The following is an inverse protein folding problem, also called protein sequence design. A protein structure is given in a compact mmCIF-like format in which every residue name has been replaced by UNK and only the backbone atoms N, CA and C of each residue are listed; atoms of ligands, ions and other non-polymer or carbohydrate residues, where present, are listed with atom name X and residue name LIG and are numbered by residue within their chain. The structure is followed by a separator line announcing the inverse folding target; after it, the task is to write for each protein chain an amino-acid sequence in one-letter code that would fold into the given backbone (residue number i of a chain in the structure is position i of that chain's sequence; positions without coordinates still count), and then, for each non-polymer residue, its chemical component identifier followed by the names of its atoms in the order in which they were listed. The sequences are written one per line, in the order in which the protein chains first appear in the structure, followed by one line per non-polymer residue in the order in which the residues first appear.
data_IF_160141491432
#
_entry.id   IF_160141491432
#
_cell.length_a   1.000
_cell.length_b   1.000
_cell.length_c   1.000
_cell.angle_alpha   90.00
_cell.angle_beta   90.00
_cell.angle_gamma   90.00
#
_symmetry.space_group_name_H-M   'P 1'
#
loop_
_entity.id
_entity.type
_entity.pdbx_description
1 polymer ?
#
# COMPACT_ATOMS: atom_id res chain seq x y z
N UNK A 1 -0.97 -16.64 -2.41
CA UNK A 1 -0.42 -15.74 -1.84
C UNK A 1 0.79 -14.88 -2.34
N UNK A 2 0.84 -13.57 -2.65
CA UNK A 2 1.95 -12.92 -2.82
C UNK A 2 2.90 -12.16 -2.20
N UNK A 3 4.14 -12.66 -2.57
CA UNK A 3 5.00 -11.74 -2.34
C UNK A 3 5.75 -10.29 -2.76
N UNK A 4 6.15 -9.41 -1.90
CA UNK A 4 6.89 -8.66 -1.67
C UNK A 4 8.48 -8.44 -1.87
N UNK A 5 8.80 -8.44 -3.03
CA UNK A 5 10.73 -8.35 -3.22
C UNK A 5 11.06 -6.99 -3.77
N UNK A 6 11.98 -6.91 -2.40
CA UNK A 6 12.79 -5.21 -3.11
C UNK A 6 14.31 -5.74 -3.56
N UNK A 7 14.37 -5.02 -4.37
CA UNK A 7 15.60 -5.05 -4.93
C UNK A 7 16.46 -3.94 -4.92
N UNK A 8 17.76 -3.49 -5.41
CA UNK A 8 18.33 -2.31 -5.73
C UNK A 8 18.14 -1.32 -7.01
N UNK A 9 16.62 -2.19 -7.62
CA UNK A 9 16.10 -0.94 -8.96
C UNK A 9 14.67 -1.14 -8.83
N UNK A 10 14.05 -1.35 -8.12
CA UNK A 10 12.61 -1.60 -8.62
C UNK A 10 12.17 -2.92 -7.27
N UNK A 11 10.73 -2.68 -7.05
CA UNK A 11 10.04 -3.44 -5.84
C UNK A 11 8.91 -4.22 -6.69
N UNK A 12 8.82 -5.53 -6.68
CA UNK A 12 7.89 -6.29 -7.57
C UNK A 12 6.90 -7.09 -6.63
N UNK A 13 5.81 -7.13 -7.32
CA UNK A 13 5.12 -8.28 -6.31
C UNK A 13 4.88 -9.12 -7.32
N UNK A 14 5.40 -10.68 -6.48
CA UNK A 14 5.41 -11.91 -6.91
C UNK A 14 4.16 -12.55 -7.29
N UNK A 15 3.64 -13.89 -7.66
CA UNK A 15 2.92 -14.87 -7.73
C UNK A 15 3.00 -16.12 -8.02
N UNK A 16 3.02 -17.26 -7.34
CA UNK A 16 3.75 -18.35 -8.11
C UNK A 16 4.75 -18.24 -9.26
N UNK A 17 6.26 -17.55 -8.91
CA UNK A 17 6.83 -17.16 -9.55
C UNK A 17 6.81 -15.83 -11.05
N UNK A 18 5.53 -15.77 -10.92
CA UNK A 18 5.37 -14.34 -11.72
C UNK A 18 5.43 -13.47 -11.35
N UNK A 19 5.71 -12.24 -12.02
CA UNK A 19 5.71 -10.78 -11.86
C UNK A 19 4.21 -10.32 -12.53
N UNK A 20 3.36 -10.04 -10.82
CA UNK A 20 2.37 -9.48 -11.32
C UNK A 20 1.78 -7.96 -11.27
N UNK A 21 3.26 -7.19 -10.70
CA UNK A 21 3.79 -5.58 -10.43
C UNK A 21 4.84 -5.81 -10.44
N UNK A 22 5.91 -4.61 -11.10
CA UNK A 22 7.00 -3.94 -11.24
C UNK A 22 7.09 -2.43 -10.89
N UNK A 23 7.26 -2.08 -9.57
CA UNK A 23 7.41 -0.43 -9.14
C UNK A 23 8.65 -0.03 -9.48
N UNK A 24 9.10 0.62 -10.60
CA UNK A 24 10.77 1.35 -10.53
C UNK A 24 10.36 2.74 -9.22
N UNK A 25 11.71 2.76 -8.90
CA UNK A 25 11.98 3.57 -7.91
C UNK A 25 11.80 4.68 -8.50
N UNK A 26 12.13 5.19 -9.51
CA UNK A 26 12.07 6.52 -10.05
C UNK A 26 10.54 6.84 -10.09
N UNK A 27 9.52 5.63 -10.56
CA UNK A 27 7.93 5.95 -10.63
C UNK A 27 7.78 6.24 -9.18
N UNK A 28 8.50 5.46 -8.15
CA UNK A 28 7.83 5.47 -6.99
C UNK A 28 7.69 7.20 -6.55
N UNK A 29 6.29 7.16 -5.88
CA UNK A 29 5.88 8.66 -5.09
C UNK A 29 5.74 8.54 -4.07
N UNK A 30 5.29 7.70 -3.09
CA UNK A 30 5.48 7.35 -1.89
C UNK A 30 5.10 6.07 -1.06
N UNK A 31 4.77 6.06 -0.03
CA UNK A 31 4.59 4.35 0.66
C UNK A 31 3.54 5.16 1.76
N UNK A 32 2.54 5.50 1.34
CA UNK A 32 1.30 5.61 3.24
C UNK A 32 0.64 3.99 4.01
N UNK A 33 0.74 4.35 5.42
CA UNK A 33 0.43 3.19 5.85
C UNK A 33 -0.93 3.96 6.81
N UNK A 34 -1.73 3.09 7.73
CA UNK A 34 -2.71 4.16 8.93
C UNK A 34 -2.22 3.91 9.95
N UNK A 35 -2.50 4.90 10.71
CA UNK A 35 -2.39 4.46 12.31
C UNK A 35 -3.13 3.33 13.03
N UNK A 36 -3.61 2.32 12.50
CA UNK A 36 -3.89 2.16 13.00
C UNK A 36 -3.08 0.32 13.32
N UNK A 37 -3.30 -0.87 13.76
CA UNK A 37 -2.62 -1.94 13.77
C UNK A 37 -3.30 -3.01 11.99
N UNK A 38 -3.27 -2.39 11.26
CA UNK A 38 -4.26 -3.09 10.65
C UNK A 38 -3.56 -3.78 9.24
N UNK A 39 -1.92 -3.68 9.10
CA UNK A 39 -0.89 -3.77 8.50
C UNK A 39 -1.54 -3.47 6.66
N UNK A 40 -2.02 -2.86 6.75
CA UNK A 40 -2.02 -1.67 5.26
C UNK A 40 -1.02 -1.42 4.85
N UNK A 41 -0.28 -1.61 3.84
CA UNK A 41 1.26 -0.95 3.45
C UNK A 41 0.49 -0.36 1.59
N UNK A 42 0.39 0.93 0.99
CA UNK A 42 0.31 1.63 0.05
C UNK A 42 1.26 1.88 -0.57
N UNK A 43 1.75 1.30 -1.58
CA UNK A 43 3.47 1.77 -2.61
C UNK A 43 2.31 2.63 -3.15
N UNK A 44 2.48 4.16 -3.55
CA UNK A 44 2.04 4.92 -4.61
C UNK A 44 3.22 5.22 -4.91
N UNK A 45 2.42 5.12 -6.54
CA UNK A 45 3.15 5.16 -8.16
C UNK A 45 2.87 6.31 -8.85
N UNK A 46 3.74 6.54 -9.96
CA UNK A 46 3.38 8.14 -10.74
C UNK A 46 2.38 7.29 -11.91
N UNK A 47 1.34 8.18 -11.88
CA UNK A 47 0.39 8.31 -13.28
C UNK A 47 1.37 8.14 -14.59
N UNK A 48 2.28 9.57 -14.83
CA UNK A 48 2.82 9.55 -15.69
C UNK A 48 3.45 8.67 -17.01
N UNK A 49 3.54 7.40 -16.44
CA UNK A 49 3.93 6.25 -17.08
C UNK A 49 2.92 5.27 -17.42
N UNK A 50 1.57 5.64 -18.63
CA UNK A 50 1.06 5.10 -18.76
C UNK A 50 1.14 3.21 -19.25
N UNK A 51 2.55 2.89 -18.72
CA UNK A 51 3.04 1.23 -19.06
C UNK A 51 2.73 0.99 -17.87
N UNK A 52 2.77 1.58 -16.62
CA UNK A 52 3.02 0.76 -15.03
C UNK A 52 1.50 0.76 -14.49
N UNK A 53 1.03 -0.23 -13.69
CA UNK A 53 -0.21 -0.62 -12.65
C UNK A 53 -0.25 0.63 -12.19
N UNK A 54 -1.46 0.99 -11.65
CA UNK A 54 -1.37 1.80 -10.50
C UNK A 54 -0.58 1.76 -9.14
N UNK A 55 -1.51 1.90 -7.83
CA UNK A 55 -0.84 2.16 -6.59
C UNK A 55 -1.09 0.14 -6.37
N UNK A 56 0.14 0.25 -5.09
CA UNK A 56 0.49 -1.23 -4.52
C UNK A 56 -0.13 -1.70 -3.28
N UNK A 57 -1.86 -1.94 -3.00
CA UNK A 57 -2.58 -2.32 -1.91
C UNK A 57 -1.81 -3.45 -1.51
N UNK A 58 -1.51 -3.55 -0.16
CA UNK A 58 -0.76 -4.67 0.28
C UNK A 58 -1.05 -4.75 1.89
N UNK A 59 -1.56 -5.87 2.04
CA UNK A 59 -1.37 -6.39 3.60
C UNK A 59 -0.23 -7.28 3.89
N UNK A 60 0.39 -6.45 5.45
CA UNK A 60 2.07 -7.09 5.43
C UNK A 60 1.68 -6.80 7.32
N UNK A 61 2.04 -8.12 7.39
CA UNK A 61 2.68 -8.16 9.01
C UNK A 61 3.56 -7.60 9.43
N UNK A 62 4.45 -7.19 8.67
CA UNK A 62 5.85 -6.74 8.67
C UNK A 62 6.13 -4.94 8.20
N UNK A 63 4.98 -4.40 8.68
CA UNK A 63 4.92 -2.82 7.95
C UNK A 63 5.99 -2.22 8.11
N UNK A 64 6.53 -2.01 9.25
CA UNK A 64 7.58 -1.02 9.86
C UNK A 64 9.09 -1.28 8.77
N UNK A 65 9.24 -2.56 9.12
CA UNK A 65 10.69 -3.19 8.48
C UNK A 65 10.43 -2.96 6.70
N UNK A 66 9.03 -3.23 6.16
CA UNK A 66 9.21 -3.00 4.84
C UNK A 66 8.78 -2.03 4.34
N UNK A 67 8.39 -1.07 5.00
CA UNK A 67 8.91 0.46 4.70
C UNK A 67 10.08 1.08 5.08
N UNK A 68 10.69 0.28 5.90
CA UNK A 68 12.12 1.22 6.50
C UNK A 68 13.14 0.62 5.06
N UNK A 69 12.87 -0.58 4.63
CA UNK A 69 13.67 -1.57 4.05
C UNK A 69 13.71 -0.71 2.13
N UNK A 70 12.23 -0.60 2.14
CA UNK A 70 11.81 0.75 0.86
C UNK A 70 12.61 1.78 1.14
N UNK A 71 12.07 2.62 1.72
CA UNK A 71 13.25 3.76 2.08
C UNK A 71 14.40 3.79 2.23
N UNK A 72 14.94 2.79 2.60
CA UNK A 72 16.36 2.90 2.67
C UNK A 72 16.76 2.27 1.36
N UNK A 73 16.37 1.98 0.71
CA UNK A 73 16.46 1.66 -1.19
C UNK A 73 16.42 2.41 -2.24
N UNK A 74 15.19 2.81 -1.52
CA UNK A 74 14.67 4.28 -2.54
C UNK A 74 15.77 5.79 -2.78
N UNK A 75 16.26 5.43 -1.25
CA UNK A 75 17.27 6.94 -0.70
C UNK A 75 16.67 8.20 -0.93
N UNK A 76 15.02 8.30 -0.99
CA UNK A 76 14.16 9.43 -0.89
C UNK A 76 13.85 9.59 0.32
N UNK A 77 14.24 10.86 0.89
CA UNK A 77 13.51 11.44 2.40
C UNK A 77 11.89 11.61 2.38
N UNK A 78 11.28 12.09 3.48
CA UNK A 78 10.15 12.43 3.46
C UNK A 78 9.18 11.17 2.86
N UNK A 79 9.23 10.43 2.28
CA UNK A 79 7.80 9.49 1.41
C UNK A 79 6.84 8.37 2.12
N UNK A 80 7.23 8.63 3.20
CA UNK A 80 6.34 7.95 3.99
C UNK A 80 5.19 9.00 4.79
N UNK A 81 4.14 8.31 4.64
CA UNK A 81 2.90 8.90 5.23
C UNK A 81 2.08 8.08 6.10
N UNK A 82 1.62 8.86 7.35
CA UNK A 82 0.59 7.73 8.33
C UNK A 82 -1.00 8.56 8.12
N UNK A 83 -1.69 7.66 7.71
CA UNK A 83 -2.98 8.14 7.34
C UNK A 83 -4.05 8.37 8.23
N UNK A 84 -4.90 8.87 8.97
CA UNK A 84 -5.66 8.65 9.54
C UNK A 84 -7.27 8.97 8.93
N UNK A 85 -8.03 8.14 9.18
CA UNK A 85 -9.27 7.66 8.46
C UNK A 85 -9.73 7.61 7.16
N UNK A 86 -9.18 8.07 6.21
CA UNK A 86 -9.02 7.50 4.69
C UNK A 86 -7.84 7.93 3.99
N UNK A 87 -7.83 6.85 2.84
CA UNK A 87 -6.99 7.67 1.83
C UNK A 87 -7.17 7.23 0.66
N UNK A 88 -6.73 8.21 -0.19
CA UNK A 88 -7.30 7.85 -1.56
C UNK A 88 -6.15 7.07 -2.33
N UNK A 89 -6.60 6.26 -3.33
CA UNK A 89 -4.75 5.55 -4.54
C UNK A 89 -5.19 5.49 -5.68
N UNK A 90 -4.52 5.63 -6.66
CA UNK A 90 -4.54 4.80 -8.43
C UNK A 90 -5.09 3.31 -8.26
N UNK A 91 -6.19 2.81 -8.68
CA UNK A 91 -6.00 1.59 -9.19
C UNK A 91 -5.86 1.44 -10.52
N UNK A 92 -5.58 2.19 -11.50
CA UNK A 92 -5.18 2.56 -13.14
C UNK A 92 -5.27 3.76 -13.36
N UNK A 93 -4.89 4.24 -14.95
CA UNK A 93 -4.78 5.83 -15.42
C UNK A 93 -6.44 6.04 -15.46
N UNK A 94 -6.68 6.86 -14.91
CA UNK A 94 -8.43 7.89 -14.80
C UNK A 94 -8.99 6.83 -13.82
N UNK A 95 -8.29 6.17 -12.91
CA UNK A 95 -9.65 5.05 -11.77
C UNK A 95 -8.76 5.06 -10.56
N UNK A 96 -9.83 5.52 -9.65
CA UNK A 96 -9.23 5.74 -8.19
C UNK A 96 -9.97 5.07 -7.19
N UNK A 97 -9.48 4.91 -6.33
CA UNK A 97 -10.16 3.98 -5.16
C UNK A 97 -9.77 4.60 -4.01
N UNK A 98 -10.78 4.56 -2.98
CA UNK A 98 -10.26 5.01 -1.00
C UNK A 98 -10.72 4.04 -0.49
N UNK A 99 -9.52 3.97 0.49
CA UNK A 99 -9.46 2.95 1.85
C UNK A 99 -10.07 3.98 2.83
N UNK A 100 -11.09 3.52 3.27
CA UNK A 100 -11.47 3.83 4.83
C UNK A 100 -10.80 3.05 5.88
N UNK A 101 -10.36 3.46 6.82
CA UNK A 101 -9.67 3.17 8.08
C UNK A 101 -10.78 3.25 9.41
N UNK A 102 -10.86 2.23 9.91
CA UNK A 102 -11.94 2.37 11.17
C UNK A 102 -11.75 1.44 11.93
N UNK A 103 -11.65 1.63 13.71
CA UNK A 103 -11.90 0.45 14.69
C UNK A 103 -12.96 -0.45 15.15
N UNK A 104 -13.02 -1.76 15.15
CA UNK A 104 -14.22 -2.61 15.66
C UNK A 104 -14.01 -3.76 16.52
N UNK A 105 -14.80 -4.09 16.70
CA UNK A 105 -14.55 -5.79 17.63
C UNK A 105 -13.35 -6.99 17.24
N UNK A 106 -13.67 -6.92 15.75
CA UNK A 106 -12.90 -8.18 14.80
C UNK A 106 -12.28 -6.97 13.76
N UNK A 107 -10.97 -7.83 13.37
CA UNK A 107 -10.07 -6.84 12.02
C UNK A 107 -11.33 -7.51 10.89
N UNK A 108 -11.15 -6.87 9.73
CA UNK A 108 -11.84 -7.49 8.60
C UNK A 108 -11.58 -6.39 7.79
N UNK A 109 -11.81 -6.81 6.53
CA UNK A 109 -11.25 -6.00 4.92
C UNK A 109 -12.49 -6.49 3.99
N UNK A 110 -13.28 -5.54 3.73
CA UNK A 110 -14.54 -5.61 3.29
C UNK A 110 -15.06 -4.54 1.94
N UNK A 111 -15.71 -4.57 0.72
CA UNK A 111 -15.86 -3.42 0.06
C UNK A 111 -16.83 -2.91 0.57
N UNK A 112 -17.35 -2.05 0.84
CA UNK A 112 -18.93 -1.50 1.42
C UNK A 112 -19.75 -1.02 0.70
N UNK A 113 -21.11 -0.51 0.17
CA UNK A 113 -21.90 -0.63 -0.88
C UNK A 113 -21.58 1.07 -1.37
N UNK A 114 -20.74 1.53 -0.64
CA UNK A 114 -20.33 2.90 -1.89
C UNK A 114 -18.84 2.64 -2.17
N UNK A 115 -18.71 0.72 -2.37
CA UNK A 115 -17.40 0.70 -3.60
C UNK A 115 -16.04 1.01 -2.84
N UNK A 116 -16.35 1.37 -1.55
CA UNK A 116 -14.68 1.95 -1.20
C UNK A 116 -14.09 0.41 -0.37
N UNK A 117 -12.97 0.61 -0.18
CA UNK A 117 -12.17 -0.86 0.61
C UNK A 117 -12.20 -0.23 2.21
N UNK A 118 -13.46 -1.04 3.03
CA UNK A 118 -12.93 -0.85 4.49
C UNK A 118 -12.07 -1.99 5.09
N UNK A 119 -11.45 -1.19 6.21
CA UNK A 119 -10.34 -1.63 6.53
C UNK A 119 -10.44 -1.46 8.19
N UNK A 120 -10.89 -2.24 9.13
CA UNK A 120 -11.48 -2.53 10.82
C UNK A 120 -9.94 -2.74 11.27
N UNK A 121 -9.78 -2.25 12.65
CA UNK A 121 -8.56 -3.11 12.87
C UNK A 121 -9.31 -3.23 14.69
N UNK A 122 -8.67 -4.22 15.31
CA UNK A 122 -9.18 -4.32 16.51
C UNK A 122 -9.13 -3.32 17.43
N UNK A 123 -10.04 -2.52 18.04
CA UNK A 123 -10.04 -1.38 19.46
C UNK A 123 -9.32 -1.74 20.34
N UNK A 124 -7.67 -1.34 19.85
CA UNK A 124 -7.14 -1.62 21.23
C UNK A 124 -7.10 -0.81 22.45
N UNK A 125 -7.69 -1.12 23.36
CA UNK A 125 -7.37 -0.47 24.81
C UNK A 125 -6.10 0.21 24.61
N UNK A 126 -6.17 1.62 24.98
CA UNK A 126 -4.89 2.80 24.99
C UNK A 126 -4.45 2.73 26.39
#
# INVERSE_FOLDING_TARGET
QRQLILTQKAAYVVELAKIKQKIEYSALKGVSTSNLSDGILVIHVSPEDSKQKGDAVLQCGHVFEAVTKLVMLVKKENIVNVVQGSLQFFISPGKEGTIVFDTGPEEQVYKNKNGQLTVVSVRRKS
#
